data_IF_790320646884
#
_entry.id   IF_790320646884
#
_cell.length_a   1.000
_cell.length_b   1.000
_cell.length_c   1.000
_cell.angle_alpha   90.00
_cell.angle_beta   90.00
_cell.angle_gamma   90.00
#
_symmetry.space_group_name_H-M   'P 1'
#
loop_
_entity.id
_entity.type
_entity.pdbx_description
1 polymer ?
#
# COMPACT_ATOMS: atom_id res chain seq x y z
N UNK A 1 -40.13 32.98 48.31
CA UNK A 1 -41.07 31.94 48.33
C UNK A 1 -40.69 31.25 46.97
N UNK A 2 -39.90 30.14 47.03
CA UNK A 2 -39.40 29.21 45.57
C UNK A 2 -37.97 29.61 44.56
N UNK A 3 -36.85 28.94 44.52
CA UNK A 3 -35.93 28.36 43.97
C UNK A 3 -35.11 27.01 44.46
N UNK A 4 -35.99 25.94 44.06
CA UNK A 4 -35.73 24.35 43.83
C UNK A 4 -35.96 23.85 43.18
N UNK A 5 -35.69 23.45 41.63
CA UNK A 5 -35.75 22.54 40.91
C UNK A 5 -35.14 22.40 39.86
N UNK A 6 -34.55 21.72 39.87
CA UNK A 6 -33.15 22.20 38.49
C UNK A 6 -32.01 21.11 38.20
N UNK A 7 -31.49 20.59 39.43
CA UNK A 7 -30.60 19.81 39.64
C UNK A 7 -30.32 18.47 39.20
N UNK A 8 -31.41 17.62 39.84
CA UNK A 8 -31.37 16.29 39.49
C UNK A 8 -31.19 15.08 38.15
N UNK A 9 -31.87 15.97 37.41
CA UNK A 9 -31.78 15.63 35.76
C UNK A 9 -30.78 15.06 34.80
N UNK A 10 -29.80 16.38 35.28
CA UNK A 10 -28.44 16.27 34.72
C UNK A 10 -27.48 15.13 35.61
N UNK A 11 -27.41 14.79 36.76
CA UNK A 11 -26.76 14.10 37.26
C UNK A 11 -26.93 12.36 37.14
N UNK A 12 -28.28 12.18 36.71
CA UNK A 12 -28.75 10.91 36.07
C UNK A 12 -28.51 10.62 34.95
N UNK A 13 -28.20 11.30 33.92
CA UNK A 13 -28.11 11.20 32.64
C UNK A 13 -26.33 10.70 32.28
N UNK A 14 -25.91 11.58 33.24
CA UNK A 14 -24.24 11.41 33.20
C UNK A 14 -24.14 9.85 33.84
N UNK A 15 -24.56 10.10 34.78
CA UNK A 15 -23.92 8.53 35.31
C UNK A 15 -24.49 7.31 34.69
N UNK A 16 -26.01 7.39 34.14
CA UNK A 16 -26.25 6.48 32.93
C UNK A 16 -25.24 6.21 31.91
N UNK A 17 -25.12 6.98 31.67
CA UNK A 17 -23.51 7.18 30.01
C UNK A 17 -22.14 6.82 30.49
N UNK A 18 -21.56 6.73 31.74
CA UNK A 18 -20.51 6.36 32.40
C UNK A 18 -20.72 4.99 32.67
N UNK A 19 -21.90 4.48 33.04
CA UNK A 19 -21.96 3.17 33.48
C UNK A 19 -22.64 2.22 31.98
N UNK A 20 -23.35 2.50 31.24
CA UNK A 20 -23.35 1.90 29.94
C UNK A 20 -22.35 1.84 29.15
N UNK A 21 -20.75 2.60 29.19
CA UNK A 21 -19.52 2.89 28.64
C UNK A 21 -18.54 1.55 29.39
N UNK A 22 -18.86 1.81 30.47
CA UNK A 22 -18.00 1.00 31.54
C UNK A 22 -18.91 -0.87 31.48
N UNK A 23 -19.58 -1.07 31.42
CA UNK A 23 -20.60 -2.60 30.84
C UNK A 23 -20.05 -2.70 29.42
N UNK A 24 -19.88 -2.42 29.01
CA UNK A 24 -19.19 -2.20 27.61
C UNK A 24 -18.35 -2.57 27.42
N UNK A 25 -17.42 -1.90 28.00
CA UNK A 25 -15.60 -2.07 27.70
C UNK A 25 -15.30 -3.59 28.86
N UNK A 26 -16.01 -3.71 29.81
CA UNK A 26 -15.81 -4.90 30.54
C UNK A 26 -16.59 -5.99 29.64
N UNK A 27 -17.45 -5.73 28.93
CA UNK A 27 -18.18 -7.50 28.50
C UNK A 27 -16.58 -7.45 26.86
N UNK A 28 -16.55 -6.04 26.54
CA UNK A 28 -15.06 -6.82 25.58
C UNK A 28 -13.91 -7.45 25.94
N UNK A 29 -13.16 -6.41 26.91
CA UNK A 29 -12.71 -7.20 27.82
C UNK A 29 -12.62 -9.40 28.22
N UNK A 30 -13.87 -9.14 28.51
CA UNK A 30 -13.80 -10.78 29.02
C UNK A 30 -14.22 -11.15 27.95
N UNK A 31 -14.54 -11.05 26.92
CA UNK A 31 -14.49 -11.59 25.26
C UNK A 31 -12.98 -12.07 24.90
N UNK A 32 -12.18 -11.00 25.37
CA UNK A 32 -10.96 -10.89 24.42
C UNK A 32 -10.25 -12.19 25.68
N UNK A 33 -10.62 -12.05 26.96
CA UNK A 33 -9.82 -12.43 28.06
C UNK A 33 -10.41 -14.69 27.59
N UNK A 34 -11.42 -14.64 27.31
CA UNK A 34 -11.99 -15.74 26.83
C UNK A 34 -11.35 -16.25 25.57
N UNK A 35 -11.22 -15.48 24.20
CA UNK A 35 -10.96 -15.99 23.21
C UNK A 35 -9.64 -16.24 23.25
N UNK A 36 -8.43 -15.77 24.05
CA UNK A 36 -7.17 -16.12 24.06
C UNK A 36 -6.77 -16.68 25.18
N UNK A 37 -8.18 -17.01 26.13
CA UNK A 37 -7.21 -18.11 27.31
C UNK A 37 -6.97 -17.13 28.52
N UNK A 38 -6.40 -15.99 29.17
CA UNK A 38 -6.05 -15.35 29.44
C UNK A 38 -6.73 -15.26 30.91
N UNK A 39 -6.00 -14.78 31.98
CA UNK A 39 -6.45 -14.68 33.36
C UNK A 39 -6.39 -13.51 33.43
N UNK A 40 -7.28 -12.78 34.89
CA UNK A 40 -6.55 -11.73 35.07
C UNK A 40 -5.55 -11.20 35.64
N UNK A 41 -4.71 -12.09 36.17
CA UNK A 41 -3.73 -12.05 36.58
C UNK A 41 -2.56 -11.37 35.10
N UNK A 42 -2.91 -11.83 33.77
CA UNK A 42 -2.30 -12.01 32.61
C UNK A 42 -2.39 -10.19 31.91
N UNK A 43 -4.12 -10.06 32.23
CA UNK A 43 -4.57 -8.58 32.04
C UNK A 43 -3.56 -7.80 32.76
N UNK A 44 -3.38 -8.21 34.43
CA UNK A 44 -2.85 -7.06 35.10
C UNK A 44 -1.53 -6.90 34.58
N UNK A 45 -0.41 -7.87 34.37
CA UNK A 45 0.91 -7.95 33.72
C UNK A 45 0.95 -7.42 32.03
N UNK A 46 0.10 -7.40 31.68
CA UNK A 46 0.18 -6.68 29.99
C UNK A 46 0.10 -5.52 30.58
N UNK A 47 -1.29 -5.12 31.41
CA UNK A 47 -1.37 -3.47 31.53
C UNK A 47 -0.13 -2.64 32.04
N UNK A 48 0.26 -3.43 32.90
CA UNK A 48 2.00 -2.96 33.31
C UNK A 48 2.98 -2.81 32.73
N UNK A 49 3.34 -3.74 31.38
CA UNK A 49 3.71 -3.39 30.76
C UNK A 49 3.89 -2.77 29.63
N UNK A 50 2.12 -2.46 29.36
CA UNK A 50 1.96 -1.28 27.96
C UNK A 50 2.44 0.18 28.52
N UNK A 51 3.16 0.19 27.06
CA UNK A 51 3.56 1.64 26.65
C UNK A 51 2.92 2.14 25.62
N UNK A 52 1.32 3.02 26.10
CA UNK A 52 0.85 4.35 25.36
C UNK A 52 1.64 4.54 24.40
N UNK A 53 1.19 4.73 22.64
CA UNK A 53 2.24 5.49 21.59
C UNK A 53 2.31 6.76 22.00
N UNK A 54 3.27 7.91 21.91
CA UNK A 54 3.05 9.16 22.15
C UNK A 54 3.77 9.55 23.32
N UNK A 55 3.62 8.87 24.51
CA UNK A 55 3.70 9.27 25.94
C UNK A 55 5.33 9.71 26.33
N UNK A 56 6.28 8.80 25.63
CA UNK A 56 7.80 8.54 26.18
C UNK A 56 8.41 9.20 24.96
N UNK A 57 8.58 9.50 23.89
CA UNK A 57 8.42 10.54 22.79
C UNK A 57 8.20 11.51 21.86
N UNK A 58 8.81 12.34 21.52
CA UNK A 58 7.72 13.31 20.76
C UNK A 58 7.39 12.79 18.98
N UNK A 59 7.87 11.39 18.90
CA UNK A 59 7.32 10.69 17.76
C UNK A 59 7.44 9.51 18.11
N UNK A 60 6.94 8.07 16.92
CA UNK A 60 6.86 7.03 17.15
C UNK A 60 7.63 6.73 15.46
N UNK A 61 8.61 5.84 15.69
CA UNK A 61 8.47 5.36 13.86
C UNK A 61 8.63 3.81 13.88
N UNK A 62 7.31 3.80 12.58
CA UNK A 62 7.53 2.03 12.61
C UNK A 62 8.64 1.79 11.24
N UNK A 63 9.29 1.02 11.41
CA UNK A 63 10.73 0.58 10.39
C UNK A 63 10.15 -0.72 10.12
N UNK A 64 10.06 -1.12 8.86
CA UNK A 64 9.88 -2.78 8.61
C UNK A 64 11.55 -3.54 9.18
N UNK A 65 11.22 -4.36 9.46
CA UNK A 65 12.27 -6.05 10.01
C UNK A 65 12.63 -6.57 8.39
N UNK A 66 11.97 -6.30 7.76
CA UNK A 66 12.91 -7.19 6.39
C UNK A 66 12.36 -8.97 6.12
N UNK A 67 13.44 -9.39 6.63
CA UNK A 67 13.19 -10.93 6.39
C UNK A 67 12.87 -11.72 7.49
N UNK A 68 12.73 -10.35 8.64
CA UNK A 68 12.37 -11.26 10.00
C UNK A 68 10.74 -10.91 9.86
N UNK A 69 9.97 -10.43 9.23
CA UNK A 69 8.82 -10.90 8.85
C UNK A 69 7.57 -10.02 9.97
N UNK A 70 8.79 -8.80 10.80
CA UNK A 70 7.98 -8.57 11.50
C UNK A 70 7.71 -6.39 11.01
N UNK A 71 7.62 -5.62 12.39
CA UNK A 71 7.79 -4.32 12.11
C UNK A 71 7.93 -3.81 13.54
N UNK A 72 9.00 -3.23 13.58
CA UNK A 72 9.67 -2.70 15.10
C UNK A 72 9.18 -1.03 14.75
N UNK A 73 8.30 -1.11 16.69
CA UNK A 73 8.21 0.13 16.79
C UNK A 73 9.43 0.95 17.53
N UNK A 74 9.88 1.91 17.33
CA UNK A 74 10.52 2.62 18.63
C UNK A 74 10.44 4.00 18.33
N UNK A 75 10.72 4.99 19.78
CA UNK A 75 10.36 6.31 19.99
C UNK A 75 11.50 7.34 19.41
N UNK A 76 11.49 8.70 19.15
CA UNK A 76 12.42 9.55 18.43
C UNK A 76 12.31 10.73 19.94
N UNK A 77 12.76 11.30 20.72
CA UNK A 77 14.46 11.43 20.44
C UNK A 77 15.23 9.80 21.26
N UNK A 78 14.12 9.53 22.07
CA UNK A 78 15.39 8.46 23.02
C UNK A 78 15.56 6.85 22.26
N UNK A 79 15.53 6.95 21.02
CA UNK A 79 15.77 5.54 20.13
C UNK A 79 15.08 4.16 20.85
N UNK A 80 14.58 4.61 21.42
CA UNK A 80 14.16 2.78 22.23
C UNK A 80 13.44 2.27 21.86
N UNK A 81 13.49 0.77 21.36
CA UNK A 81 12.49 0.00 21.23
C UNK A 81 11.50 -0.25 21.73
N UNK A 82 9.62 0.00 21.32
CA UNK A 82 9.01 -0.07 22.46
C UNK A 82 8.08 -1.76 22.32
N UNK A 83 8.26 -2.09 20.69
CA UNK A 83 7.69 -3.16 20.24
C UNK A 83 8.76 -3.89 18.94
N UNK A 84 8.15 -5.22 18.67
CA UNK A 84 8.11 -5.72 17.48
C UNK A 84 6.56 -6.16 17.62
N UNK A 85 5.89 -6.02 16.24
CA UNK A 85 4.77 -6.48 15.96
C UNK A 85 5.29 -7.74 14.82
N UNK A 86 4.49 -8.69 15.36
CA UNK A 86 4.50 -9.92 14.14
C UNK A 86 3.62 -9.58 13.23
N UNK A 87 3.90 -9.72 11.93
CA UNK A 87 3.12 -9.79 10.56
C UNK A 87 2.96 -10.63 9.82
N UNK A 88 4.46 -11.03 9.09
CA UNK A 88 4.22 -12.10 8.77
C UNK A 88 5.23 -13.37 9.19
N UNK A 89 5.56 -13.44 10.31
CA UNK A 89 6.09 -14.38 11.31
C UNK A 89 5.27 -14.50 12.40
N UNK A 90 5.48 -15.74 13.28
CA UNK A 90 4.21 -15.38 14.26
C UNK A 90 5.67 -15.01 15.58
N UNK A 91 5.16 -14.19 16.36
CA UNK A 91 5.89 -13.51 17.30
C UNK A 91 5.37 -14.13 19.01
N UNK A 92 6.20 -15.30 19.79
CA UNK A 92 5.47 -15.62 20.61
C UNK A 92 6.00 -15.04 22.25
N UNK A 93 6.40 -13.70 21.89
CA UNK A 93 6.54 -12.67 22.86
C UNK A 93 4.87 -12.22 23.53
N UNK A 94 4.13 -11.99 22.32
CA UNK A 94 3.53 -11.28 22.28
C UNK A 94 1.86 -12.72 21.84
N UNK A 95 2.08 -13.69 22.25
CA UNK A 95 1.16 -14.68 21.68
C UNK A 95 0.39 -14.49 20.17
N UNK A 96 1.24 -13.74 19.51
CA UNK A 96 0.67 -13.55 18.06
C UNK A 96 1.07 -14.94 16.86
N UNK A 97 0.49 -15.74 16.30
CA UNK A 97 0.15 -16.68 15.67
C UNK A 97 0.03 -17.84 16.83
N UNK A 98 -0.68 -17.86 17.69
CA UNK A 98 -0.24 -19.01 18.88
C UNK A 98 -1.94 -18.77 19.82
N UNK A 99 -2.40 -18.33 19.48
CA UNK A 99 -3.99 -17.90 19.96
C UNK A 99 -4.48 -18.54 18.59
N UNK A 100 -5.60 -18.87 18.73
CA UNK A 100 -7.04 -18.93 17.45
C UNK A 100 -7.11 -17.77 16.29
N UNK A 101 -7.23 -16.69 17.02
CA UNK A 101 -7.18 -15.30 16.45
C UNK A 101 -6.20 -14.89 15.04
N UNK A 102 -5.13 -14.59 16.02
CA UNK A 102 -3.87 -14.48 15.30
C UNK A 102 -3.48 -15.35 14.25
N UNK A 103 -3.60 -16.81 14.80
CA UNK A 103 -3.47 -17.90 14.07
C UNK A 103 -4.39 -18.33 12.13
N UNK A 104 -5.96 -17.60 13.22
CA UNK A 104 -6.30 -17.20 11.52
C UNK A 104 -6.17 -16.20 10.57
N UNK A 105 -5.07 -15.03 11.31
CA UNK A 105 -4.74 -14.21 10.47
C UNK A 105 -3.32 -14.69 9.90
N UNK A 106 -2.44 -15.06 10.37
CA UNK A 106 -1.65 -15.74 9.22
C UNK A 106 -1.92 -16.88 8.80
N UNK A 107 -2.94 -17.50 8.85
CA UNK A 107 -3.56 -19.16 7.80
C UNK A 107 -4.29 -18.02 6.72
N UNK A 108 -4.62 -16.48 6.53
CA UNK A 108 -5.57 -15.87 5.85
C UNK A 108 -4.57 -15.16 4.81
N UNK A 109 -3.01 -15.61 5.18
CA UNK A 109 -2.05 -15.20 4.44
C UNK A 109 -1.35 -15.60 3.54
N UNK A 110 -2.30 -17.65 3.61
CA UNK A 110 -1.74 -18.87 2.64
C UNK A 110 -1.95 -18.69 1.06
N UNK A 111 -0.79 -18.64 0.12
CA UNK A 111 -0.56 -18.70 -0.91
C UNK A 111 -0.74 -20.24 -1.51
N UNK A 112 -1.42 -20.01 -2.90
CA UNK A 112 -2.07 -21.72 -3.19
C UNK A 112 -1.91 -22.13 -2.26
N UNK A 113 -2.77 -22.37 -1.54
CA UNK A 113 -2.97 -23.49 -0.48
C UNK A 113 -2.36 -24.25 0.65
N UNK A 114 -1.04 -23.60 0.72
CA UNK A 114 0.32 -23.53 1.45
C UNK A 114 0.27 -22.33 2.62
N UNK A 115 0.19 -23.14 3.75
CA UNK A 115 0.77 -21.81 4.88
C UNK A 115 2.08 -21.47 4.71
N UNK A 116 2.23 -20.26 4.86
CA UNK A 116 3.21 -19.36 4.97
C UNK A 116 3.28 -18.21 6.26
N UNK A 117 4.32 -18.74 7.13
CA UNK A 117 4.03 -18.19 8.62
C UNK A 117 5.19 -16.98 8.50
N UNK A 118 6.05 -17.08 7.12
CA UNK A 118 6.83 -15.87 7.04
C UNK A 118 7.01 -15.17 5.30
N UNK A 119 7.43 -14.15 5.80
CA UNK A 119 7.60 -13.25 4.84
C UNK A 119 8.48 -11.89 5.09
N UNK A 120 9.00 -11.61 4.19
CA UNK A 120 9.61 -10.16 4.10
C UNK A 120 9.10 -8.59 4.20
N UNK A 121 8.85 -8.35 5.31
CA UNK A 121 8.14 -6.93 5.47
C UNK A 121 8.85 -5.44 4.86
N UNK A 122 7.92 -4.92 3.98
CA UNK A 122 9.02 -3.53 3.33
C UNK A 122 7.80 -2.37 3.15
N UNK A 123 8.11 -1.55 2.84
CA UNK A 123 7.60 -0.11 2.92
C UNK A 123 6.03 0.10 3.62
N UNK A 124 6.44 0.83 5.13
CA UNK A 124 5.03 0.84 6.02
C UNK A 124 4.38 1.92 5.58
N UNK A 125 3.50 2.20 5.56
CA UNK A 125 2.60 3.06 5.71
C UNK A 125 1.66 3.52 6.77
N UNK A 126 1.38 4.76 6.83
CA UNK A 126 0.47 5.06 8.03
C UNK A 126 -0.86 5.23 7.20
N UNK A 127 -2.48 5.17 8.14
CA UNK A 127 -3.33 6.06 7.68
C UNK A 127 -3.17 7.66 7.51
N UNK A 128 -4.05 8.08 6.47
CA UNK A 128 -3.95 9.99 6.15
C UNK A 128 -5.34 10.00 5.74
N UNK A 129 -5.69 11.52 6.40
CA UNK A 129 -6.37 12.05 6.36
C UNK A 129 -6.14 13.89 6.10
N UNK A 130 -6.47 14.01 4.27
CA UNK A 130 -6.43 15.35 3.61
C UNK A 130 -5.19 15.25 3.71
N UNK A 131 -4.05 14.54 3.40
CA UNK A 131 -2.49 13.92 3.23
C UNK A 131 -1.88 14.44 4.50
N UNK A 132 -1.86 14.62 5.60
CA UNK A 132 -1.52 14.47 6.76
C UNK A 132 -1.99 12.55 7.76
N UNK A 133 -1.04 12.68 8.18
CA UNK A 133 -0.57 11.00 8.80
C UNK A 133 -1.60 11.01 10.09
N UNK A 134 -2.39 10.07 10.47
CA UNK A 134 -2.81 9.46 11.70
C UNK A 134 -2.39 8.14 12.24
N UNK A 135 -2.29 7.96 13.29
CA UNK A 135 -1.54 7.18 13.77
C UNK A 135 -2.68 5.93 14.41
N UNK A 136 -3.88 5.57 12.77
CA UNK A 136 -4.69 4.50 13.26
C UNK A 136 -4.85 2.99 12.99
N UNK A 137 -4.19 3.77 11.34
CA UNK A 137 -3.58 2.03 10.90
C UNK A 137 -2.26 2.28 10.65
N UNK A 138 -1.59 1.04 10.19
CA UNK A 138 -0.32 0.78 9.44
C UNK A 138 -0.58 -0.35 8.34
N UNK A 139 -0.28 0.12 6.99
CA UNK A 139 -0.10 -0.87 6.14
C UNK A 139 1.53 -1.56 5.56
N UNK A 140 1.34 -2.75 5.51
CA UNK A 140 3.12 -3.24 5.24
C UNK A 140 2.88 -4.41 4.01
N UNK A 141 3.85 -4.45 3.08
CA UNK A 141 3.73 -5.71 2.44
C UNK A 141 4.66 -6.89 2.43
N UNK A 142 4.69 -8.13 1.81
CA UNK A 142 5.23 -8.80 1.72
C UNK A 142 5.79 -8.63 0.51
N UNK A 143 7.76 -8.42 0.43
CA UNK A 143 7.87 -8.51 -0.82
C UNK A 143 8.48 -9.69 -0.93
N UNK A 144 8.68 -10.37 -0.33
CA UNK A 144 8.89 -12.08 -0.85
C UNK A 144 7.36 -12.81 -1.13
N UNK A 145 6.61 -12.42 -1.05
CA UNK A 145 5.13 -12.80 -0.76
C UNK A 145 3.89 -11.65 -1.57
N UNK A 146 2.93 -12.40 -2.67
CA UNK A 146 2.09 -11.56 -2.84
C UNK A 146 1.01 -10.88 -2.00
N UNK A 147 1.37 -10.58 -0.35
CA UNK A 147 0.83 -10.16 0.71
C UNK A 147 0.67 -8.94 1.04
N UNK A 148 -0.13 -7.99 1.51
CA UNK A 148 -0.47 -7.09 2.10
C UNK A 148 -1.03 -7.17 3.51
N UNK A 149 -0.47 -6.71 4.85
CA UNK A 149 -1.08 -6.98 6.15
C UNK A 149 -1.74 -5.35 6.56
N UNK A 150 -2.52 -5.31 7.54
CA UNK A 150 -3.35 -3.86 8.26
C UNK A 150 -2.98 -4.16 9.88
N UNK A 151 -2.23 -3.17 10.34
CA UNK A 151 -1.73 -3.49 11.78
C UNK A 151 -2.97 -1.93 12.29
N UNK A 152 -3.10 -2.38 13.63
CA UNK A 152 -3.81 -1.72 14.12
C UNK A 152 -3.00 -1.06 15.47
N UNK A 153 -2.73 0.49 15.15
CA UNK A 153 -1.93 0.88 15.92
C UNK A 153 -2.69 1.56 17.68
N UNK A 154 -3.68 1.09 17.58
CA UNK A 154 -4.19 1.63 19.14
C UNK A 154 -3.30 0.12 20.09
N UNK A 155 -3.31 -0.76 19.45
CA UNK A 155 -3.27 -2.02 20.43
C UNK A 155 -1.61 -2.48 19.81
N UNK A 156 -0.67 -2.05 18.21
CA UNK A 156 0.27 -2.76 17.89
C UNK A 156 -0.01 -4.04 17.57
N UNK A 157 -0.98 -4.28 17.25
CA UNK A 157 -1.36 -6.12 16.63
C UNK A 157 -2.22 -5.96 14.76
N UNK A 158 -1.60 -6.78 14.47
CA UNK A 158 -2.11 -6.94 12.93
C UNK A 158 -2.67 -7.82 12.77
N UNK A 159 -3.94 -7.36 12.27
CA UNK A 159 -5.55 -7.66 11.94
C UNK A 159 -6.03 -8.59 11.05
N UNK A 160 -5.45 -8.30 9.85
CA UNK A 160 -5.92 -8.64 8.52
C UNK A 160 -4.59 -8.86 7.74
N UNK A 161 -4.33 -10.25 7.05
CA UNK A 161 -3.36 -10.47 5.86
C UNK A 161 -4.73 -10.79 4.61
N UNK A 162 -3.98 -9.63 3.56
CA UNK A 162 -4.61 -10.12 2.25
C UNK A 162 -3.53 -10.24 1.12
N UNK A 163 -4.01 -11.52 0.23
CA UNK A 163 -2.93 -12.10 -1.06
C UNK A 163 -3.55 -11.60 -1.66
N UNK A 164 -3.20 -10.98 -2.84
CA UNK A 164 -3.06 -10.80 -4.19
C UNK A 164 -2.71 -11.90 -5.37
N UNK A 165 -3.94 -12.13 -5.49
CA UNK A 165 -4.79 -13.18 -6.44
C UNK A 165 -3.80 -13.22 -7.64
N UNK A 166 -3.59 -12.03 -8.28
CA UNK A 166 -2.94 -12.19 -9.48
C UNK A 166 -1.53 -11.65 -9.97
N UNK A 167 -0.57 -11.15 -8.33
CA UNK A 167 0.86 -10.98 -8.86
C UNK A 167 1.83 -11.82 -7.96
N UNK A 168 2.98 -11.85 -8.15
CA UNK A 168 3.69 -13.09 -7.43
C UNK A 168 4.79 -11.92 -5.99
N UNK A 169 4.89 -10.95 -6.40
CA UNK A 169 5.46 -10.27 -5.06
C UNK A 169 4.89 -8.65 -5.08
N UNK A 170 4.72 -8.26 -4.05
CA UNK A 170 4.44 -6.87 -3.70
C UNK A 170 5.73 -5.96 -2.94
N UNK A 171 6.39 -5.30 -3.76
CA UNK A 171 7.21 -4.31 -3.91
C UNK A 171 7.07 -2.58 -3.27
N UNK A 172 6.26 -2.77 -4.53
CA UNK A 172 5.96 -0.88 -4.99
C UNK A 172 5.17 -0.34 -3.82
N UNK A 173 5.24 -0.91 -2.55
CA UNK A 173 4.96 0.04 -1.28
C UNK A 173 3.77 -0.27 -1.07
N UNK A 174 3.03 0.07 0.21
CA UNK A 174 1.82 0.10 0.45
C UNK A 174 1.58 1.49 0.93
N UNK A 175 1.16 2.54 -0.27
CA UNK A 175 1.26 3.92 0.13
C UNK A 175 -0.52 3.99 -0.26
N UNK A 176 -0.63 5.68 0.32
CA UNK A 176 -2.27 5.58 0.66
C UNK A 176 -2.63 6.77 -0.30
N UNK A 177 -3.69 6.80 -0.63
CA UNK A 177 -4.60 7.49 -1.34
C UNK A 177 -4.69 9.11 0.06
N UNK A 178 -4.64 10.47 -0.29
CA UNK A 178 -5.26 11.33 1.15
C UNK A 178 -5.76 10.81 2.52
N UNK A 179 -6.72 10.32 1.81
CA UNK A 179 -7.79 10.15 2.53
C UNK A 179 -7.80 8.52 2.84
N UNK A 180 -7.49 7.87 2.62
CA UNK A 180 -7.12 6.37 2.99
C UNK A 180 -8.40 5.60 2.53
N UNK A 181 -8.55 6.24 1.75
CA UNK A 181 -9.91 5.13 0.31
C UNK A 181 -9.58 3.80 -0.25
N UNK A 182 -7.77 4.12 -0.60
CA UNK A 182 -7.29 2.96 -0.81
C UNK A 182 -6.15 3.13 -0.52
N UNK A 183 -5.32 1.39 -0.31
CA UNK A 183 -3.77 1.57 -0.23
C UNK A 183 -3.27 0.79 -2.02
N UNK A 184 -2.36 1.62 -2.28
CA UNK A 184 -1.93 1.30 -3.52
C UNK A 184 -0.24 0.43 -3.71
N UNK A 185 -0.29 -0.60 -4.34
CA UNK A 185 0.59 -1.37 -4.44
C UNK A 185 1.29 -1.56 -5.87
N UNK A 186 2.14 -1.61 -6.10
CA UNK A 186 3.00 -2.01 -7.28
C UNK A 186 3.76 -3.56 -7.65
N UNK A 187 3.61 -4.58 -8.28
CA UNK A 187 3.81 -5.35 -8.31
C UNK A 187 5.32 -5.34 -8.85
N UNK A 188 6.46 -6.03 -8.36
CA UNK A 188 7.75 -5.55 -8.59
C UNK A 188 8.19 -6.78 -9.75
N UNK A 189 7.90 -7.51 -9.99
CA UNK A 189 7.93 -8.22 -11.29
C UNK A 189 6.77 -8.65 -12.31
N UNK A 190 6.49 -8.15 -13.72
CA UNK A 190 5.78 -8.46 -14.33
C UNK A 190 5.26 -10.07 -14.62
N UNK A 191 4.40 -10.44 -14.26
CA UNK A 191 4.06 -12.05 -14.44
C UNK A 191 2.91 -12.48 -15.12
N UNK A 192 2.55 -13.61 -15.99
CA UNK A 192 1.53 -14.14 -16.68
C UNK A 192 -0.12 -13.93 -15.40
N UNK A 193 -0.31 -13.07 -16.00
CA UNK A 193 -2.19 -12.51 -15.04
C UNK A 193 -2.75 -13.82 -14.77
N UNK A 194 -2.63 -14.56 -15.74
CA UNK A 194 -3.19 -15.91 -15.54
C UNK A 194 -2.74 -17.27 -14.47
N UNK A 195 -2.42 -16.65 -14.36
CA UNK A 195 -0.84 -17.74 -13.25
C UNK A 195 -0.30 -18.81 -13.53
N UNK A 196 -0.78 -19.23 -15.05
CA UNK A 196 0.09 -19.69 -16.02
C UNK A 196 1.51 -20.17 -15.84
N UNK A 197 1.93 -21.03 -16.73
CA UNK A 197 3.31 -20.90 -16.90
C UNK A 197 3.76 -20.36 -18.59
N UNK A 198 4.49 -19.63 -18.61
CA UNK A 198 4.78 -18.95 -20.24
C UNK A 198 6.21 -19.27 -20.52
N UNK A 199 6.63 -19.57 -21.79
CA UNK A 199 7.85 -19.16 -22.14
C UNK A 199 8.01 -17.71 -22.04
N UNK A 200 9.37 -17.32 -21.62
CA UNK A 200 10.42 -16.23 -21.99
C UNK A 200 10.02 -15.44 -23.16
N UNK A 201 10.13 -16.57 -24.30
CA UNK A 201 9.94 -15.72 -25.71
C UNK A 201 8.32 -14.99 -25.78
N UNK A 202 6.96 -15.37 -24.73
CA UNK A 202 6.17 -15.25 -24.49
C UNK A 202 5.85 -13.67 -24.08
N UNK A 203 7.08 -13.39 -23.37
CA UNK A 203 6.98 -12.20 -22.39
C UNK A 203 6.05 -10.94 -22.40
N UNK A 204 6.63 -10.11 -24.42
CA UNK A 204 5.58 -9.04 -24.72
C UNK A 204 3.92 -9.40 -24.79
N UNK A 205 3.39 -10.49 -24.63
CA UNK A 205 1.76 -11.21 -24.60
C UNK A 205 1.48 -11.80 -23.48
N UNK A 206 2.29 -12.41 -22.86
CA UNK A 206 1.90 -13.01 -21.51
C UNK A 206 1.90 -12.36 -20.53
N UNK A 207 3.11 -11.85 -20.37
CA UNK A 207 3.62 -10.96 -18.92
C UNK A 207 2.78 -9.80 -19.08
N UNK A 208 2.20 -9.38 -17.67
CA UNK A 208 1.91 -8.20 -17.52
C UNK A 208 2.97 -6.85 -16.20
N UNK A 209 2.66 -6.61 -16.03
CA UNK A 209 2.88 -5.45 -14.59
C UNK A 209 1.45 -5.22 -14.45
N UNK A 210 1.07 -5.29 -13.26
CA UNK A 210 0.43 -4.53 -12.39
C UNK A 210 0.47 -3.77 -10.89
N UNK A 211 -0.42 -2.71 -11.14
CA UNK A 211 -0.69 -1.92 -9.52
C UNK A 211 -2.10 -2.10 -9.08
N UNK A 212 -2.49 -2.45 -7.96
CA UNK A 212 -3.50 -2.97 -7.35
C UNK A 212 -3.78 -1.94 -6.39
N UNK A 213 -4.91 -1.42 -5.89
CA UNK A 213 -6.27 -0.29 -5.24
C UNK A 213 -6.72 -1.36 -4.10
N UNK A 214 -6.32 -1.58 -3.29
CA UNK A 214 -6.66 -2.18 -1.95
C UNK A 214 -7.54 -1.25 -1.35
N UNK A 215 -9.20 -1.52 -1.59
CA UNK A 215 -10.14 -0.32 -1.32
C UNK A 215 -10.13 -1.27 0.52
N UNK A 216 -9.66 0.47 1.09
CA UNK A 216 -10.17 0.58 3.05
C UNK A 216 -11.18 0.89 3.30
N UNK A 217 -11.72 -0.37 3.96
CA UNK A 217 -13.18 0.19 5.18
C UNK A 217 -12.54 0.36 6.03
N UNK A 218 -12.03 2.42 6.37
CA UNK A 218 -11.76 2.66 7.56
C UNK A 218 -12.74 2.78 8.45
N UNK A 219 -13.82 2.25 9.02
CA UNK A 219 -14.53 2.28 10.39
C UNK A 219 -14.09 1.19 10.82
N UNK A 220 -14.22 -0.27 9.71
CA UNK A 220 -13.72 -1.69 10.47
C UNK A 220 -12.03 -1.57 9.99
N UNK A 221 -11.60 -0.63 9.93
CA UNK A 221 -10.00 -1.40 9.98
C UNK A 221 -9.60 -2.77 9.14
N UNK A 222 -10.09 -2.53 7.96
CA UNK A 222 -9.57 -4.05 6.91
C UNK A 222 -10.02 -3.11 5.49
N UNK A 223 -8.91 -3.86 4.71
CA UNK A 223 -9.36 -3.78 3.56
C UNK A 223 -10.75 -4.75 2.86
N UNK A 224 -11.26 -4.38 2.14
CA UNK A 224 -12.65 -4.86 1.21
C UNK A 224 -11.53 -5.05 -0.21
N UNK A 225 -11.34 -6.20 0.04
CA UNK A 225 -10.93 -7.41 -1.21
C UNK A 225 -12.03 -6.97 -2.36
N UNK A 226 -13.22 -7.44 -1.86
CA UNK A 226 -14.30 -7.21 -3.07
C UNK A 226 -14.82 -6.20 -3.97
N UNK A 227 -14.13 -4.89 -3.10
CA UNK A 227 -14.09 -3.41 -3.48
C UNK A 227 -13.07 -2.71 -4.33
N UNK A 228 -12.04 -3.57 -4.19
CA UNK A 228 -10.59 -3.57 -4.52
C UNK A 228 -10.56 -4.14 -6.06
N UNK A 229 -9.52 -3.49 -6.83
CA UNK A 229 -9.07 -3.93 -8.27
C UNK A 229 -7.95 -3.77 -8.34
N UNK A 230 -7.13 -3.95 -9.92
CA UNK A 230 -5.99 -3.56 -10.49
C UNK A 230 -6.03 -2.93 -11.21
N UNK A 231 -4.80 -2.35 -11.78
CA UNK A 231 -4.77 -1.91 -13.15
C UNK A 231 -3.86 -2.47 -14.03
N UNK A 232 -3.89 -3.07 -15.07
CA UNK A 232 -2.93 -3.85 -15.89
C UNK A 232 -2.11 -2.62 -16.53
N UNK A 233 -0.67 -3.28 -16.17
CA UNK A 233 0.35 -2.49 -17.03
C UNK A 233 1.35 -3.69 -18.05
N UNK A 234 1.89 -2.42 -18.97
CA UNK A 234 2.58 -3.15 -19.85
C UNK A 234 3.60 -4.28 -18.83
N UNK A 235 4.69 -5.11 -19.65
CA UNK A 235 5.32 -5.89 -18.47
C UNK A 235 6.83 -5.11 -17.85
N UNK A 236 6.83 -4.16 -17.68
CA UNK A 236 7.75 -3.22 -17.03
C UNK A 236 7.56 -3.72 -15.48
N UNK A 237 8.93 -3.88 -15.56
CA UNK A 237 8.64 -3.62 -13.83
C UNK A 237 8.24 -2.80 -13.03
N UNK A 238 7.60 -3.14 -11.76
CA UNK A 238 7.06 -1.43 -11.17
C UNK A 238 8.24 -1.46 -9.72
N UNK A 239 8.63 -0.36 -9.58
CA UNK A 239 9.00 -0.16 -7.83
C UNK A 239 8.64 0.56 -7.10
N UNK A 240 8.23 1.96 -6.24
CA UNK A 240 7.90 2.65 -5.61
C UNK A 240 6.99 3.10 -6.17
N UNK A 241 5.36 3.27 -5.42
CA UNK A 241 4.41 4.44 -5.99
C UNK A 241 4.00 5.17 -4.56
N UNK A 242 3.08 6.47 -4.75
CA UNK A 242 3.09 7.61 -4.49
C UNK A 242 1.20 8.32 -4.65
N UNK A 243 0.71 8.09 -4.00
CA UNK A 243 -0.23 8.96 -4.12
C UNK A 243 -0.30 10.67 -4.62
N UNK A 244 -1.17 11.36 -5.39
CA UNK A 244 -1.14 12.22 -5.37
C UNK A 244 -1.77 13.19 -4.31
N UNK A 245 -1.38 14.06 -3.75
CA UNK A 245 -2.43 15.02 -2.50
C UNK A 245 -2.58 16.69 -2.94
N UNK A 246 -3.31 17.30 -2.60
CA UNK A 246 -3.12 18.58 -2.92
C UNK A 246 -3.73 19.00 -4.54
N UNK A 247 -2.90 19.59 -5.23
CA UNK A 247 -3.22 19.88 -6.32
C UNK A 247 -3.48 18.59 -7.64
N UNK A 248 -2.63 17.31 -7.30
CA UNK A 248 -2.52 15.99 -7.65
C UNK A 248 -3.43 15.06 -6.77
N UNK A 249 -4.63 15.47 -6.38
CA UNK A 249 -5.78 14.72 -5.66
C UNK A 249 -6.31 13.93 -6.92
N UNK A 250 -6.79 12.79 -6.77
CA UNK A 250 -7.23 11.82 -7.76
C UNK A 250 -6.38 10.93 -8.56
N UNK A 251 -4.92 11.72 -8.31
CA UNK A 251 -3.63 10.61 -9.57
C UNK A 251 -3.07 9.72 -8.58
N UNK A 252 -2.77 9.01 -8.92
CA UNK A 252 -0.92 8.02 -8.46
C UNK A 252 0.13 8.24 -9.29
N UNK A 253 0.90 7.69 -8.78
CA UNK A 253 2.36 7.11 -9.51
C UNK A 253 3.25 6.07 -9.04
N UNK A 254 4.03 5.52 -10.37
CA UNK A 254 5.28 4.40 -10.24
C UNK A 254 5.54 4.53 -11.05
N UNK A 255 6.75 4.06 -10.45
CA UNK A 255 8.14 4.02 -11.32
C UNK A 255 8.41 2.69 -12.06
N UNK A 256 8.64 2.47 -13.17
CA UNK A 256 8.98 1.11 -13.98
C UNK A 256 10.60 0.94 -13.38
N UNK A 257 10.94 -0.58 -13.45
CA UNK A 257 12.19 -0.52 -13.64
C UNK A 257 12.61 -2.19 -14.35
N UNK A 258 13.85 -1.85 -15.08
CA UNK A 258 14.46 -2.91 -16.35
C UNK A 258 13.23 -2.55 -17.39
N UNK A 259 12.70 -1.82 -17.79
CA UNK A 259 11.19 -1.72 -18.48
C UNK A 259 11.99 -2.49 -20.47
N UNK A 260 13.85 -1.85 -20.12
CA UNK A 260 14.16 -2.79 -21.66
C UNK A 260 13.99 -4.60 -21.68
N UNK A 261 13.78 -4.99 -20.37
CA UNK A 261 13.03 -6.51 -19.86
C UNK A 261 12.07 -6.83 -21.25
N UNK A 262 11.16 -5.82 -20.94
CA UNK A 262 10.06 -5.92 -22.66
C UNK A 262 10.97 -5.51 -23.53
N UNK A 263 11.80 -5.11 -24.23
CA UNK A 263 11.61 -4.72 -25.29
C UNK A 263 12.92 -6.20 -26.06
N UNK A 264 13.03 -7.12 -25.24
CA UNK A 264 14.00 -7.91 -24.93
C UNK A 264 15.63 -7.87 -24.26
N UNK A 265 15.46 -7.14 -23.32
CA UNK A 265 16.44 -7.06 -22.36
C UNK A 265 18.24 -6.88 -22.54
N UNK A 266 18.28 -7.50 -23.87
CA UNK A 266 18.99 -8.68 -23.95
C UNK A 266 19.57 -7.35 -24.96
N UNK A 267 20.45 -6.71 -25.21
CA UNK A 267 21.39 -6.09 -26.17
C UNK A 267 22.17 -7.70 -26.26
N UNK A 268 22.34 -7.89 -27.95
CA UNK A 268 22.35 -9.34 -28.48
C UNK A 268 23.61 -9.63 -28.20
N UNK A 269 23.49 -10.50 -26.88
CA UNK A 269 24.63 -11.27 -26.88
C UNK A 269 24.95 -10.68 -25.31
N UNK A 270 24.50 -9.74 -25.01
CA UNK A 270 24.60 -9.15 -22.99
C UNK A 270 23.31 -10.18 -22.35
N UNK A 271 23.48 -10.58 -21.15
CA UNK A 271 22.44 -10.90 -20.11
C UNK A 271 21.94 -9.99 -19.66
N UNK A 272 20.93 -9.91 -19.31
CA UNK A 272 19.66 -8.72 -18.49
C UNK A 272 20.36 -8.98 -17.57
N UNK A 273 20.71 -7.81 -16.63
CA UNK A 273 21.06 -7.17 -15.48
C UNK A 273 20.47 -5.99 -14.90
N UNK A 274 19.78 -6.09 -13.97
CA UNK A 274 19.26 -4.88 -13.23
C UNK A 274 19.64 -3.95 -12.99
N UNK A 275 21.38 -4.00 -12.68
CA UNK A 275 22.11 -2.81 -12.53
C UNK A 275 23.27 -2.59 -13.99
N UNK A 276 22.85 -3.13 -14.92
CA UNK A 276 23.85 -3.67 -15.82
C UNK A 276 23.15 -3.17 -17.45
N UNK A 277 21.93 -2.98 -17.10
CA UNK A 277 20.69 -3.05 -18.42
C UNK A 277 21.52 -1.29 -19.35
N UNK A 278 21.43 -1.38 -20.75
CA UNK A 278 21.64 -0.45 -21.65
C UNK A 278 21.83 1.53 -21.17
N UNK A 279 22.93 1.97 -21.70
CA UNK A 279 22.61 3.33 -21.43
C UNK A 279 21.59 3.41 -22.16
N UNK A 280 20.96 3.20 -23.09
CA UNK A 280 19.71 3.59 -23.88
C UNK A 280 18.60 3.17 -23.04
N UNK A 281 18.23 2.48 -22.24
CA UNK A 281 16.92 2.34 -21.41
C UNK A 281 16.83 3.08 -20.77
N UNK A 282 15.07 3.09 -21.21
CA UNK A 282 14.27 4.38 -20.75
C UNK A 282 13.57 3.58 -19.59
N UNK A 283 13.70 4.12 -18.76
CA UNK A 283 11.78 3.57 -17.79
C UNK A 283 11.18 4.34 -17.45
N UNK A 284 10.09 4.27 -17.19
CA UNK A 284 9.10 5.32 -17.04
C UNK A 284 8.18 5.37 -16.05
N UNK A 285 8.26 6.91 -15.43
CA UNK A 285 6.91 7.42 -14.50
C UNK A 285 5.82 6.69 -15.53
N UNK A 286 4.79 6.02 -14.17
CA UNK A 286 3.57 5.30 -14.94
C UNK A 286 2.25 6.99 -14.05
N UNK A 287 1.82 7.37 -14.95
CA UNK A 287 0.68 8.55 -13.94
C UNK A 287 -0.42 7.85 -14.13
N UNK A 288 -1.33 7.75 -12.91
CA UNK A 288 -2.40 7.12 -13.49
C UNK A 288 -3.75 7.88 -12.56
N UNK A 289 -4.66 8.22 -13.34
CA UNK A 289 -5.95 8.84 -12.39
C UNK A 289 -6.70 7.35 -11.77
N UNK A 290 -6.80 7.18 -10.51
CA UNK A 290 -7.20 6.13 -9.95
C UNK A 290 -8.72 6.95 -9.35
N UNK A 291 -8.96 7.66 -9.77
CA UNK A 291 -10.48 7.92 -9.67
C UNK A 291 -11.93 8.00 -10.64
N UNK A 292 -10.39 7.60 -11.88
CA UNK A 292 -11.13 7.28 -13.00
C UNK A 292 -10.92 5.53 -13.53
N UNK A 293 -10.11 5.19 -13.34
CA UNK A 293 -10.20 3.61 -12.68
C UNK A 293 -11.06 3.21 -11.61
N UNK A 294 -10.87 3.75 -10.71
CA UNK A 294 -12.25 3.08 -9.60
C UNK A 294 -13.63 3.27 -10.38
N UNK A 295 -14.01 4.25 -11.21
CA UNK A 295 -15.15 4.34 -12.12
C UNK A 295 -15.22 3.17 -13.33
N UNK A 296 -13.90 2.74 -13.74
CA UNK A 296 -13.44 1.94 -15.22
C UNK A 296 -13.83 0.08 -14.14
N UNK A 297 -13.57 0.16 -12.53
CA UNK A 297 -13.66 -0.91 -11.97
C UNK A 297 -14.90 -1.09 -12.16
N UNK A 298 -16.28 0.14 -11.73
CA UNK A 298 -17.25 -1.06 -11.68
C UNK A 298 -18.23 -1.45 -12.90
N UNK A 299 -17.46 -0.86 -14.35
CA UNK A 299 -18.51 -1.60 -15.37
C UNK A 299 -17.61 -2.93 -16.40
N UNK A 300 -18.20 -3.85 -16.17
CA UNK A 300 -17.35 -5.61 -16.16
C UNK A 300 -17.31 -5.06 -17.90
N UNK A 301 -17.45 -3.56 -18.89
CA UNK A 301 -16.84 -3.87 -20.01
C UNK A 301 -15.35 -2.84 -19.99
N UNK A 302 -14.85 -2.70 -19.13
CA UNK A 302 -13.98 -2.20 -18.86
C UNK A 302 -12.35 -2.94 -18.09
N UNK A 303 -12.71 -4.19 -17.27
CA UNK A 303 -12.09 -5.09 -16.39
C UNK A 303 -12.45 -6.25 -17.24
N UNK A 304 -11.14 -7.57 -16.83
CA UNK A 304 -11.15 -8.90 -16.87
C UNK A 304 -11.34 -8.89 -15.48
N UNK A 305 -11.99 -10.29 -15.25
CA UNK A 305 -11.84 -11.05 -13.76
C UNK A 305 -10.75 -11.84 -14.23
N UNK A 306 -10.12 -11.80 -13.13
CA UNK A 306 -8.93 -12.79 -13.08
C UNK A 306 -8.40 -13.47 -11.47
N UNK A 307 -8.78 -14.92 -11.31
CA UNK A 307 -9.00 -15.12 -10.20
C UNK A 307 -10.08 -14.20 -8.93
N UNK A 308 -10.97 -14.25 -9.33
CA UNK A 308 -12.04 -13.36 -8.43
C UNK A 308 -11.55 -12.34 -8.66
N UNK A 309 -10.45 -11.23 -9.08
CA UNK A 309 -10.16 -10.41 -8.61
C UNK A 309 -10.34 -9.34 -9.94
N UNK A 310 -11.00 -8.18 -9.92
CA UNK A 310 -11.14 -7.36 -11.28
C UNK A 310 -9.79 -6.40 -11.77
N UNK A 311 -9.37 -6.77 -12.56
CA UNK A 311 -8.13 -6.16 -13.36
C UNK A 311 -8.57 -5.05 -14.77
N UNK A 312 -8.45 -3.63 -14.66
CA UNK A 312 -9.19 -2.76 -15.74
C UNK A 312 -7.57 -2.94 -16.97
N UNK A 313 -8.20 -3.29 -17.64
CA UNK A 313 -7.48 -3.06 -19.23
C UNK A 313 -6.47 -2.14 -19.07
N UNK A 314 -5.46 -2.03 -19.76
CA UNK A 314 -4.53 -0.71 -20.41
C UNK A 314 -5.30 -0.07 -21.30
N UNK A 315 -6.26 -0.84 -22.40
CA UNK A 315 -6.84 0.01 -23.11
C UNK A 315 -8.17 0.63 -22.95
N UNK A 316 -9.19 -0.04 -21.76
CA UNK A 316 -10.08 0.69 -20.93
C UNK A 316 -9.45 2.20 -20.24
N UNK A 317 -8.73 1.95 -19.85
CA UNK A 317 -7.40 3.05 -18.66
C UNK A 317 -6.82 3.98 -19.64
N UNK A 318 -6.59 3.49 -20.84
CA UNK A 318 -6.31 4.76 -21.88
C UNK A 318 -7.44 5.38 -22.78
N UNK A 319 -8.04 4.52 -23.43
CA UNK A 319 -9.08 5.56 -23.64
C UNK A 319 -10.29 6.03 -22.89
N UNK A 320 -9.96 6.16 -21.32
CA UNK A 320 -10.75 6.58 -20.73
C UNK A 320 -9.71 8.08 -20.17
N UNK A 321 -8.93 7.87 -20.48
CA UNK A 321 -7.68 9.06 -20.37
C UNK A 321 -6.82 8.84 -18.89
N UNK A 322 -7.31 7.60 -18.32
CA UNK A 322 -6.28 7.33 -17.27
C UNK A 322 -5.40 6.79 -16.70
N UNK A 323 -4.45 6.60 -17.43
CA UNK A 323 -2.75 6.45 -17.91
C UNK A 323 -2.32 6.84 -18.86
N UNK A 324 -1.09 7.62 -18.66
CA UNK A 324 0.08 7.93 -19.51
C UNK A 324 1.50 7.39 -18.67
N UNK A 325 2.53 7.39 -19.55
CA UNK A 325 4.12 7.27 -19.10
C UNK A 325 4.67 8.19 -19.56
N UNK A 326 5.37 8.78 -18.74
CA UNK A 326 7.19 9.98 -18.59
C UNK A 326 7.99 9.04 -18.67
N UNK A 327 9.20 9.45 -19.81
CA UNK A 327 10.32 8.58 -19.57
C UNK A 327 11.11 9.44 -18.59
N UNK A 328 12.01 8.57 -17.69
CA UNK A 328 12.92 8.91 -17.15
C UNK A 328 13.83 8.28 -16.84
N UNK A 329 15.01 8.94 -15.91
CA UNK A 329 16.37 8.30 -15.85
C UNK A 329 16.42 7.25 -15.34
N UNK A 330 17.41 6.11 -15.19
CA UNK A 330 17.27 4.47 -15.44
C UNK A 330 17.35 4.30 -14.38
N UNK A 331 16.29 3.36 -13.73
CA UNK A 331 16.18 2.03 -12.82
C UNK A 331 15.70 3.16 -11.51
N UNK A 332 15.10 4.06 -11.49
CA UNK A 332 14.34 5.08 -10.66
C UNK A 332 13.87 3.94 -9.60
N UNK A 333 13.34 4.60 -8.46
CA UNK A 333 13.67 3.81 -6.82
C UNK A 333 11.94 4.25 -6.05
N UNK A 334 12.46 5.58 -5.81
CA UNK A 334 11.53 6.46 -5.12
C UNK A 334 10.46 7.10 -6.02
N UNK A 335 9.80 7.19 -5.48
CA UNK A 335 8.15 8.41 -6.30
C UNK A 335 7.68 8.94 -4.35
N UNK A 336 8.24 10.28 -4.74
CA UNK A 336 7.09 11.19 -3.31
C UNK A 336 7.01 12.31 -4.47
N UNK A 337 5.53 12.10 -3.44
CA UNK A 337 4.51 13.59 -4.10
C UNK A 337 4.52 14.60 -2.74
N UNK A 338 4.81 16.12 -3.07
CA UNK A 338 4.93 17.21 -2.15
C UNK A 338 4.05 17.04 -1.68
N UNK A 339 4.07 17.69 -0.40
CA UNK A 339 2.42 18.01 0.32
C UNK A 339 1.44 18.59 -0.29
N UNK A 340 1.73 19.54 -1.50
CA UNK A 340 0.97 20.54 -1.96
C UNK A 340 0.69 19.71 -3.28
N UNK A 341 0.86 18.80 -3.51
CA UNK A 341 0.38 18.06 -4.49
C UNK A 341 0.85 18.03 -5.90
N UNK A 342 2.02 19.44 -5.95
CA UNK A 342 2.50 20.23 -6.81
C UNK A 342 3.56 19.28 -8.10
N UNK A 343 4.79 18.46 -7.04
CA UNK A 343 5.84 17.97 -7.67
C UNK A 343 6.14 16.49 -7.24
N UNK A 344 6.49 16.23 -8.19
CA UNK A 344 6.40 14.49 -8.30
C UNK A 344 8.43 14.14 -8.03
N UNK A 345 8.47 13.58 -7.05
CA UNK A 345 9.98 13.74 -6.79
C UNK A 345 10.43 12.19 -7.37
N UNK A 346 11.30 11.82 -7.91
CA UNK A 346 11.89 10.67 -8.20
C UNK A 346 13.42 10.52 -8.41
N UNK A 347 13.66 9.33 -7.23
CA UNK A 347 15.21 9.23 -6.72
C UNK A 347 15.68 8.07 -7.54
N UNK A 348 16.59 7.65 -8.77
CA UNK A 348 16.95 6.71 -9.32
C UNK A 348 18.39 6.04 -8.40
N UNK A 349 18.39 5.02 -8.70
CA UNK A 349 19.09 4.08 -8.28
C UNK A 349 20.83 4.17 -8.82
N UNK A 350 20.54 4.39 -10.32
CA UNK A 350 21.97 4.68 -11.14
C UNK A 350 21.87 6.37 -11.71
N UNK A 351 21.37 6.65 -11.00
CA UNK A 351 21.27 8.26 -11.52
C UNK A 351 21.75 9.36 -10.51
N UNK A 352 22.60 10.05 -10.50
CA UNK A 352 23.41 11.07 -9.61
C UNK A 352 22.01 12.40 -9.50
N UNK A 353 21.04 12.29 -9.84
CA UNK A 353 20.25 13.68 -9.27
C UNK A 353 19.04 13.14 -9.35
N UNK A 354 18.47 13.71 -8.54
CA UNK A 354 16.67 13.79 -8.13
C UNK A 354 16.04 14.13 -9.40
N UNK A 355 15.00 13.63 -9.91
CA UNK A 355 14.54 14.21 -10.96
C UNK A 355 13.04 14.60 -10.15
N UNK A 356 12.55 15.59 -10.91
CA UNK A 356 11.48 16.67 -10.04
C UNK A 356 10.14 16.88 -11.36
N UNK A 357 9.45 16.40 -11.27
CA UNK A 357 7.96 16.51 -12.06
C UNK A 357 7.29 17.99 -11.69
N UNK A 358 6.67 18.84 -12.53
CA UNK A 358 5.48 19.28 -12.17
C UNK A 358 4.38 19.14 -12.82
N UNK A 359 3.48 18.91 -11.68
CA UNK A 359 2.18 18.05 -12.15
C UNK A 359 1.29 19.05 -12.56
N UNK A 360 1.08 20.68 -12.77
CA UNK A 360 0.32 21.62 -13.72
C UNK A 360 1.12 21.25 -15.17
N UNK A 361 2.53 21.01 -15.10
CA UNK A 361 2.82 21.12 -16.80
C UNK A 361 2.37 19.29 -17.24
N UNK A 362 2.27 18.30 -16.68
CA UNK A 362 1.64 17.21 -16.93
C UNK A 362 0.17 17.38 -17.13
N UNK A 363 -0.69 18.39 -16.06
CA UNK A 363 -1.61 18.16 -16.76
C UNK A 363 -2.23 18.86 -17.57
N UNK A 364 -1.20 20.10 -18.07
CA UNK A 364 -1.55 20.76 -19.11
C UNK A 364 -1.43 19.85 -20.20
N UNK A 365 -0.54 18.91 -20.45
CA UNK A 365 -0.30 18.44 -21.40
C UNK A 365 -0.98 16.69 -21.80
N UNK A 366 -1.54 16.62 -20.48
CA UNK A 366 -2.96 15.78 -20.74
C UNK A 366 -3.80 16.43 -21.08
N UNK A 367 -4.47 17.51 -21.11
CA UNK A 367 -5.62 18.40 -21.02
C UNK A 367 -5.77 18.49 -22.40
N UNK A 368 -4.42 19.48 -23.27
CA UNK A 368 -4.12 19.52 -24.22
C UNK A 368 -4.54 18.29 -25.20
N UNK A 369 -3.94 17.04 -24.67
CA UNK A 369 -3.48 15.97 -25.53
C UNK A 369 -2.08 15.86 -26.52
N UNK A 370 -1.15 16.80 -25.88
CA UNK A 370 0.11 17.02 -26.46
C UNK A 370 1.07 15.88 -25.66
N UNK A 371 1.03 14.72 -26.86
CA UNK A 371 2.08 13.56 -26.55
C UNK A 371 2.90 13.65 -27.48
N UNK A 372 3.95 13.03 -26.69
CA UNK A 372 5.52 12.85 -27.65
C UNK A 372 5.37 11.72 -28.19
N UNK A 373 4.39 10.71 -28.21
CA UNK A 373 4.42 9.26 -28.81
C UNK A 373 3.48 8.43 -27.92
N UNK A 374 3.43 7.15 -28.40
CA UNK A 374 2.52 5.68 -27.78
C UNK A 374 3.77 5.28 -27.42
N UNK A 375 3.49 3.94 -26.52
CA UNK A 375 4.30 2.92 -26.42
C UNK A 375 3.70 1.64 -27.54
N UNK A 376 4.06 0.38 -27.31
CA UNK A 376 4.06 -0.41 -28.09
C UNK A 376 2.69 -1.12 -27.70
N UNK A 377 1.98 -0.81 -26.14
CA UNK A 377 0.96 -0.93 -25.65
C UNK A 377 -0.56 0.35 -26.00
N UNK A 378 -0.13 1.34 -26.45
CA UNK A 378 -0.59 2.18 -27.14
C UNK A 378 -1.11 3.30 -25.81
N UNK A 379 -0.29 3.13 -24.43
CA UNK A 379 -0.09 3.87 -23.63
C UNK A 379 0.70 5.39 -24.48
N UNK A 380 -0.37 7.05 -23.93
CA UNK A 380 0.34 8.17 -24.66
C UNK A 380 1.74 8.40 -23.72
N UNK A 381 3.00 8.95 -24.63
CA UNK A 381 3.90 9.35 -23.78
C UNK A 381 3.59 10.70 -23.73
N UNK A 382 4.68 11.27 -22.80
CA UNK A 382 4.16 12.85 -22.25
C UNK A 382 5.91 12.72 -22.78
N UNK A 383 6.19 14.20 -23.12
CA UNK A 383 7.28 14.91 -23.68
C UNK A 383 8.35 15.15 -21.95
N UNK A 384 9.48 14.19 -21.72
CA UNK A 384 10.10 14.81 -20.11
C UNK A 384 10.53 15.88 -20.32
N UNK A 385 11.30 16.77 -21.25
CA UNK A 385 11.64 17.94 -21.19
C UNK A 385 10.04 19.34 -20.39
N UNK A 386 9.30 18.68 -20.86
CA UNK A 386 8.03 20.07 -20.91
C UNK A 386 7.98 19.51 -19.46
N UNK A 387 7.66 18.19 -18.76
CA UNK A 387 7.11 17.88 -18.09
C UNK A 387 8.06 18.26 -16.57
N UNK A 388 9.11 18.47 -16.98
CA UNK A 388 10.30 19.03 -15.71
C UNK A 388 10.08 19.94 -15.23
N UNK A 389 10.13 20.16 -13.74
CA UNK A 389 10.42 21.37 -12.75
C UNK A 389 11.50 21.92 -13.06
N UNK A 390 11.70 23.22 -14.12
CA UNK A 390 12.72 23.90 -13.90
C UNK A 390 12.96 23.80 -15.17
#
# INVERSE_FOLDING_TARGET
MNKIFGSGIVAAACMAFAVSSACAADSDLQAIMKARGLTEKDVLAAAKTYQPSGKKDDYIVFSSGGQSGQVMVYGVPSMRIYKFIGVFTPEPWQGYGFDEESKAILKSGAIRGKELSWGDTHHPALTEKNGEYVGDYLFINDKANPRIAVINLHDFETTQIVVNPIVKSEHGGSFITPNSEYVIEAAQYAAPLDNGYHSIDEYESAYRGAVTFWKFDYPKGKIDEKASFSLELPPYWQDLSDAGKGESFGWAFSNSINSEMYTGGIEKGLPPFEAGASRNDTDYLHVYNWQILEKLAQDKKNYREINGHRVVTIEAAVKAGALFLIPEPKSPHGVDVSPDGRYIVIGGKLDTHATVFDFRKIKNLIDKKEFAGTDSYGIPILDLQKTLHG
#
